data_IF_307076410291
#
_entry.id   IF_307076410291
#
_cell.length_a   1.000
_cell.length_b   1.000
_cell.length_c   1.000
_cell.angle_alpha   90.00
_cell.angle_beta   90.00
_cell.angle_gamma   90.00
#
_symmetry.space_group_name_H-M   'P 1'
#
loop_
_entity.id
_entity.type
_entity.pdbx_description
1 polymer ?
#
# COMPACT_ATOMS: atom_id res chain seq x y z
N UNK A 1 13.99 -2.10 22.77
CA UNK A 1 13.14 -1.71 21.21
C UNK A 1 13.54 -2.35 19.74
N UNK A 2 15.02 -2.28 19.35
CA UNK A 2 15.75 -2.78 18.02
C UNK A 2 15.13 -4.30 18.26
N UNK A 3 15.76 -5.19 19.26
CA UNK A 3 15.39 -6.62 19.25
C UNK A 3 13.92 -6.90 19.22
N UNK A 4 13.54 -6.46 19.82
CA UNK A 4 11.52 -6.71 19.77
C UNK A 4 11.29 -6.53 17.91
N UNK A 5 11.61 -5.54 17.17
CA UNK A 5 11.40 -5.41 16.07
C UNK A 5 12.10 -6.51 14.80
N UNK A 6 13.48 -6.51 15.28
CA UNK A 6 14.28 -7.77 14.22
C UNK A 6 13.19 -9.37 14.89
N UNK A 7 13.10 -9.57 15.90
CA UNK A 7 12.32 -10.52 16.53
C UNK A 7 11.20 -11.03 15.34
N UNK A 8 10.48 -9.97 15.66
CA UNK A 8 9.01 -9.36 15.24
C UNK A 8 9.04 -9.68 14.00
N UNK A 9 10.04 -9.03 13.00
CA UNK A 9 10.51 -9.28 11.37
C UNK A 9 10.71 -10.29 11.20
N UNK A 10 11.46 -11.05 11.77
CA UNK A 10 11.72 -12.68 11.63
C UNK A 10 10.56 -13.66 11.12
N UNK A 11 10.18 -13.80 12.49
CA UNK A 11 8.68 -14.43 12.41
C UNK A 11 7.72 -14.35 12.02
N UNK A 12 7.41 -12.77 11.06
CA UNK A 12 6.71 -12.80 10.43
C UNK A 12 7.00 -13.41 9.38
N UNK A 13 8.12 -12.84 8.69
CA UNK A 13 8.76 -13.69 7.37
C UNK A 13 8.62 -14.67 7.41
N UNK A 14 9.03 -16.15 8.36
CA UNK A 14 8.40 -17.25 8.44
C UNK A 14 6.52 -17.30 7.56
N UNK A 15 6.06 -16.52 8.86
CA UNK A 15 4.44 -16.54 8.34
C UNK A 15 4.11 -16.17 7.01
N UNK A 16 4.46 -15.42 6.01
CA UNK A 16 4.20 -15.01 4.92
C UNK A 16 5.38 -15.95 4.10
N UNK A 17 6.34 -16.50 4.24
CA UNK A 17 6.76 -17.29 3.21
C UNK A 17 5.99 -18.46 3.46
N UNK A 18 5.22 -18.85 4.66
CA UNK A 18 4.52 -20.01 4.39
C UNK A 18 3.33 -20.01 3.63
N UNK A 19 3.03 -18.50 3.50
CA UNK A 19 1.70 -18.55 2.39
C UNK A 19 1.97 -18.91 0.77
N UNK A 20 0.70 -19.63 0.43
CA UNK A 20 0.67 -20.16 -0.64
C UNK A 20 0.98 -18.88 -2.08
N UNK A 21 0.62 -17.61 -1.55
CA UNK A 21 0.63 -16.46 -2.51
C UNK A 21 1.80 -15.65 -2.48
N UNK A 22 2.85 -15.88 -2.17
CA UNK A 22 4.46 -15.60 -2.06
C UNK A 22 4.97 -16.83 -3.18
N UNK A 23 5.42 -16.37 -4.36
CA UNK A 23 6.24 -16.96 -5.12
C UNK A 23 7.39 -16.40 -5.16
N UNK A 24 8.84 -16.82 -5.96
CA UNK A 24 9.92 -15.67 -6.55
C UNK A 24 10.10 -14.49 -6.81
N UNK A 25 8.75 -14.36 -7.67
CA UNK A 25 8.44 -13.12 -8.27
C UNK A 25 7.84 -12.36 -7.64
N UNK A 26 6.89 -12.62 -6.66
CA UNK A 26 6.12 -11.96 -5.55
C UNK A 26 7.23 -10.70 -4.50
N UNK A 27 7.22 -9.53 -4.68
CA UNK A 27 7.76 -8.73 -3.60
C UNK A 27 6.99 -8.44 -2.40
N UNK A 28 7.41 -8.47 -1.63
CA UNK A 28 7.16 -8.73 -0.02
C UNK A 28 7.55 -6.97 0.60
N UNK A 29 6.39 -6.42 1.28
CA UNK A 29 6.94 -5.45 2.06
C UNK A 29 6.00 -5.52 3.22
N UNK A 30 6.43 -5.43 4.79
CA UNK A 30 6.34 -5.49 5.89
C UNK A 30 6.05 -4.09 6.61
N UNK A 31 5.49 -3.72 7.41
CA UNK A 31 5.43 -2.35 8.49
C UNK A 31 4.73 -2.96 9.53
N UNK A 32 5.08 -2.01 11.08
CA UNK A 32 3.96 -2.04 11.67
C UNK A 32 3.10 -0.92 11.59
N UNK A 33 1.56 -1.19 11.85
CA UNK A 33 0.65 -0.54 11.84
C UNK A 33 0.87 0.86 13.28
N UNK A 34 0.26 1.81 12.63
CA UNK A 34 0.35 3.31 13.60
C UNK A 34 0.05 3.05 15.26
N UNK A 35 0.88 3.26 15.66
CA UNK A 35 0.94 3.39 17.19
C UNK A 35 1.66 2.20 18.33
N UNK A 36 1.16 0.72 17.43
CA UNK A 36 1.91 -0.02 18.31
C UNK A 36 3.00 -1.22 17.36
N UNK A 37 3.39 -2.39 17.86
CA UNK A 37 4.41 -2.93 16.75
C UNK A 37 3.70 -4.54 17.14
N UNK A 38 2.78 -4.93 17.40
CA UNK A 38 2.24 -6.44 17.40
C UNK A 38 1.38 -6.44 16.63
N UNK A 39 0.78 -5.71 15.57
CA UNK A 39 0.05 -5.81 14.26
C UNK A 39 0.79 -5.44 13.30
N UNK A 40 1.00 -6.08 12.33
CA UNK A 40 2.10 -5.92 10.73
C UNK A 40 1.06 -5.89 9.94
N UNK A 41 1.48 -5.23 9.01
CA UNK A 41 0.32 -5.00 7.62
C UNK A 41 1.56 -5.43 7.03
N UNK A 42 1.33 -6.06 5.87
CA UNK A 42 1.99 -7.30 4.23
C UNK A 42 1.14 -6.61 3.26
N UNK A 43 2.21 -6.04 2.70
CA UNK A 43 1.57 -5.71 1.26
C UNK A 43 2.69 -6.92 0.05
N UNK A 44 2.15 -7.63 -0.79
CA UNK A 44 2.31 -8.61 -1.59
C UNK A 44 2.12 -7.85 -3.24
N UNK A 45 3.18 -7.77 -3.82
CA UNK A 45 2.95 -7.21 -5.13
C UNK A 45 3.09 -7.80 -6.01
N UNK A 46 2.65 -8.54 -7.20
CA UNK A 46 2.85 -9.10 -8.41
C UNK A 46 2.25 -8.76 -9.07
N UNK A 47 2.91 -8.48 -10.38
CA UNK A 47 2.77 -8.26 -11.53
C UNK A 47 1.79 -7.03 -11.37
N UNK A 48 0.40 -7.13 -12.26
CA UNK A 48 -0.41 -6.29 -11.95
C UNK A 48 -1.46 -6.47 -10.99
N UNK A 49 -1.14 -6.98 -9.93
CA UNK A 49 -2.10 -6.91 -8.44
C UNK A 49 -0.89 -7.01 -7.13
N UNK A 50 -1.68 -6.26 -6.21
CA UNK A 50 -0.89 -6.18 -5.10
C UNK A 50 -2.13 -6.77 -3.79
N UNK A 51 -1.42 -7.66 -2.59
CA UNK A 51 -2.14 -8.41 -1.94
C UNK A 51 -2.02 -7.54 -0.26
N UNK A 52 -2.74 -7.32 0.09
CA UNK A 52 -3.18 -6.79 1.62
C UNK A 52 -3.33 -7.96 2.67
N UNK A 53 -2.81 -8.10 3.42
CA UNK A 53 -2.63 -8.67 4.74
C UNK A 53 -2.26 -8.38 6.16
N UNK A 54 -2.65 -8.87 6.95
CA UNK A 54 -2.77 -8.19 8.26
C UNK A 54 -2.06 -9.64 9.26
N UNK A 55 -0.91 -9.69 10.73
CA UNK A 55 -0.56 -10.35 11.18
C UNK A 55 -0.49 -10.12 12.38
N UNK A 56 -1.02 -10.59 13.00
CA UNK A 56 -1.05 -10.19 14.90
C UNK A 56 -0.04 -11.12 15.35
N UNK A 57 1.01 -10.20 16.33
CA UNK A 57 1.81 -11.78 16.82
C UNK A 57 1.42 -11.91 18.18
N UNK A 58 0.18 -11.32 18.99
CA UNK A 58 -0.39 -12.33 20.19
C UNK A 58 -1.63 -12.99 20.10
N UNK A 59 -1.99 -12.90 18.61
CA UNK A 59 -2.95 -13.81 18.31
C UNK A 59 -2.59 -14.39 17.32
N UNK A 60 -1.66 -15.26 17.07
CA UNK A 60 -1.42 -15.73 15.52
C UNK A 60 -2.44 -16.37 15.03
N UNK A 61 -2.74 -16.17 14.02
CA UNK A 61 -3.84 -16.65 12.92
C UNK A 61 -3.12 -16.89 11.76
N UNK A 62 -4.14 -17.59 10.66
CA UNK A 62 -3.72 -18.05 9.21
C UNK A 62 -3.43 -16.40 8.61
N UNK A 63 -2.77 -16.00 7.79
CA UNK A 63 -2.95 -14.38 7.23
C UNK A 63 -3.91 -14.57 6.27
N UNK A 64 -4.93 -13.52 6.46
CA UNK A 64 -5.46 -13.67 5.38
C UNK A 64 -5.54 -12.49 4.21
N UNK A 65 -5.28 -12.39 2.96
CA UNK A 65 -4.90 -11.24 1.92
C UNK A 65 -6.15 -11.01 1.26
N UNK A 66 -6.10 -9.68 1.37
CA UNK A 66 -6.97 -8.84 0.20
C UNK A 66 -6.49 -8.67 -1.40
N UNK A 67 -6.76 -9.11 -2.26
CA UNK A 67 -6.58 -8.50 -3.29
C UNK A 67 -7.03 -7.95 -4.28
N UNK A 68 -5.78 -6.60 -4.55
CA UNK A 68 -6.48 -5.49 -5.67
C UNK A 68 -5.88 -5.21 -7.00
N UNK A 69 -5.93 -4.87 -7.89
CA UNK A 69 -5.61 -4.65 -9.07
C UNK A 69 -5.04 -3.49 -9.19
N UNK A 70 -4.25 -2.84 -9.90
CA UNK A 70 -3.53 -2.18 -10.50
C UNK A 70 -3.74 -1.75 -11.63
N UNK A 71 -4.43 -0.69 -12.17
CA UNK A 71 -4.16 -0.33 -13.76
C UNK A 71 -2.99 0.19 -14.53
N UNK A 72 -2.47 -0.56 -14.46
CA UNK A 72 -1.11 -0.70 -15.18
C UNK A 72 -1.35 0.33 -16.64
N UNK A 73 -2.30 -0.15 -17.10
CA UNK A 73 -2.51 0.76 -18.56
C UNK A 73 -2.13 2.59 -18.40
N UNK A 74 -2.72 2.73 -17.25
CA UNK A 74 -2.60 4.23 -16.68
C UNK A 74 -1.51 4.87 -16.84
N UNK A 75 -0.43 3.85 -16.38
CA UNK A 75 0.98 3.78 -16.22
C UNK A 75 1.80 4.02 -17.29
N UNK A 76 1.18 2.86 -18.59
CA UNK A 76 1.35 3.51 -19.79
C UNK A 76 0.94 4.81 -20.35
N UNK A 77 -0.22 4.77 -20.48
CA UNK A 77 -0.44 6.17 -21.02
C UNK A 77 0.06 7.13 -20.89
N UNK A 78 0.35 7.57 -19.26
CA UNK A 78 1.05 8.48 -18.73
C UNK A 78 2.15 8.39 -18.67
N UNK A 79 3.24 7.74 -19.47
CA UNK A 79 4.88 7.42 -19.30
C UNK A 79 5.87 8.55 -19.68
N UNK A 80 4.92 9.48 -20.30
CA UNK A 80 5.32 10.90 -20.69
C UNK A 80 5.47 11.45 -19.63
N UNK A 81 5.25 11.33 -18.19
CA UNK A 81 4.82 12.43 -16.73
C UNK A 81 6.16 11.98 -16.25
N UNK A 82 7.45 13.64 -15.55
CA UNK A 82 8.33 12.71 -15.45
C UNK A 82 7.56 12.58 -13.98
N UNK A 83 7.04 12.82 -13.14
CA UNK A 83 6.51 12.98 -11.75
C UNK A 83 6.30 11.54 -11.62
N UNK A 84 5.44 10.71 -12.61
CA UNK A 84 5.49 9.34 -12.02
C UNK A 84 6.50 8.74 -12.40
N UNK A 85 7.37 8.46 -13.18
CA UNK A 85 8.95 7.87 -12.82
C UNK A 85 9.41 7.91 -11.56
N UNK A 86 9.48 9.44 -11.14
CA UNK A 86 10.58 9.79 -9.58
C UNK A 86 9.34 9.21 -8.13
N UNK A 87 7.97 9.12 -8.73
CA UNK A 87 7.41 8.20 -7.14
C UNK A 87 7.12 7.29 -8.06
N UNK A 88 7.32 6.36 -8.74
CA UNK A 88 7.85 5.01 -8.89
C UNK A 88 9.07 4.75 -8.55
N UNK A 89 10.30 5.44 -8.55
CA UNK A 89 11.73 5.25 -8.13
C UNK A 89 11.77 5.38 -6.36
N UNK A 90 10.86 6.16 -5.99
CA UNK A 90 10.79 7.42 -4.39
C UNK A 90 10.41 5.26 -3.86
N UNK A 91 8.70 5.23 -4.35
CA UNK A 91 8.12 3.64 -4.09
C UNK A 91 8.71 2.78 -3.99
N UNK A 92 9.68 2.70 -4.58
CA UNK A 92 10.56 1.13 -5.04
C UNK A 92 9.20 0.07 -5.84
N UNK A 93 8.75 1.10 -6.64
CA UNK A 93 7.86 0.26 -7.35
C UNK A 93 6.16 -0.28 -6.29
N UNK A 94 6.38 0.01 -5.43
CA UNK A 94 5.10 -0.30 -4.55
C UNK A 94 4.16 1.20 -5.10
N UNK A 95 3.74 1.32 -5.77
CA UNK A 95 2.53 2.25 -6.25
C UNK A 95 1.38 1.60 -7.08
N UNK A 96 0.55 2.62 -6.68
CA UNK A 96 -1.11 2.32 -7.75
C UNK A 96 -0.84 3.71 -8.42
N UNK A 97 -1.64 3.62 -9.35
CA UNK A 97 -2.31 5.16 -10.39
C UNK A 97 -3.71 4.68 -10.37
N UNK A 98 -5.03 5.79 -9.79
CA UNK A 98 -6.11 6.25 -10.21
C UNK A 98 -6.31 7.62 -10.82
N UNK A 99 -7.64 7.29 -11.18
CA UNK A 99 -8.38 8.67 -12.03
C UNK A 99 -9.46 9.22 -10.96
N UNK A 100 -8.74 10.34 -10.67
CA UNK A 100 -9.83 10.80 -9.18
C UNK A 100 -9.88 12.42 -10.10
N UNK A 101 -11.42 12.66 -9.85
CA UNK A 101 -11.74 14.04 -10.68
C UNK A 101 -10.67 14.37 -11.52
N UNK A 102 -11.02 13.63 -12.84
CA UNK A 102 -10.14 13.69 -14.06
C UNK A 102 -8.71 14.26 -13.72
N UNK A 103 -8.09 13.69 -12.33
CA UNK A 103 -7.06 13.74 -12.36
C UNK A 103 -6.00 12.25 -12.36
N UNK A 104 -4.42 12.27 -12.66
CA UNK A 104 -4.12 11.18 -12.37
C UNK A 104 -3.67 11.46 -10.84
N UNK A 105 -3.34 10.05 -9.89
CA UNK A 105 -3.79 10.17 -8.59
C UNK A 105 -2.13 9.01 -8.38
N UNK A 106 -0.75 9.53 -8.38
CA UNK A 106 -0.16 8.13 -7.55
C UNK A 106 -0.43 7.67 -6.17
N UNK A 107 -0.29 6.63 -5.88
CA UNK A 107 -0.50 6.72 -4.11
C UNK A 107 0.93 5.50 -3.68
N UNK A 108 1.22 5.41 -2.88
CA UNK A 108 2.55 4.79 -2.25
C UNK A 108 1.71 3.82 -1.68
N UNK A 109 2.14 2.45 -1.90
CA UNK A 109 1.57 1.28 -1.24
C UNK A 109 2.34 0.76 -0.33
N UNK A 110 3.14 1.61 0.57
CA UNK A 110 3.95 1.61 1.44
C UNK A 110 3.68 2.40 2.72
N UNK A 111 2.73 3.33 2.43
CA UNK A 111 2.46 4.02 3.56
C UNK A 111 0.86 4.23 3.54
N UNK A 112 0.15 4.06 4.81
CA UNK A 112 -1.33 3.58 4.49
C UNK A 112 -1.78 2.37 4.61
N UNK A 113 -3.14 2.25 4.29
CA UNK A 113 -3.66 0.71 3.82
C UNK A 113 -4.40 1.33 2.91
N UNK A 114 -5.36 0.22 2.34
CA UNK A 114 -6.23 0.00 0.95
C UNK A 114 -7.68 1.35 1.76
N UNK A 115 -7.94 2.22 0.45
CA UNK A 115 -8.89 3.71 0.59
C UNK A 115 -8.55 4.02 1.71
N UNK A 116 -7.01 4.07 1.96
CA UNK A 116 -6.74 5.54 3.26
C UNK A 116 -5.11 5.20 3.28
N UNK A 117 -4.66 6.29 2.06
CA UNK A 117 -3.45 6.32 1.86
C UNK A 117 -3.03 7.52 2.32
N UNK A 118 -1.73 7.48 3.20
CA UNK A 118 -0.92 8.74 3.60
C UNK A 118 -0.25 9.61 2.53
N UNK A 119 -0.04 8.94 1.20
CA UNK A 119 1.06 9.84 0.44
C UNK A 119 0.48 9.36 -1.45
N UNK A 120 -0.02 10.11 -1.35
CA UNK A 120 -0.44 10.88 -2.77
C UNK A 120 -0.42 11.65 -3.32
N UNK A 121 -0.34 11.64 -4.64
CA UNK A 121 0.39 12.78 -5.28
C UNK A 121 -0.56 13.12 -6.92
N UNK A 122 -1.24 14.26 -7.38
CA UNK A 122 -1.38 14.60 -8.06
C UNK A 122 -0.59 14.78 -9.20
N UNK A 123 -0.31 13.95 -10.51
CA UNK A 123 0.72 13.60 -11.03
C UNK A 123 0.37 15.35 -12.40
N UNK A 124 -1.07 14.71 -12.78
CA UNK A 124 -1.43 15.22 -14.22
C UNK A 124 -3.35 15.73 -13.88
N UNK A 125 -3.54 15.79 -14.79
CA UNK A 125 -5.01 16.33 -15.04
C UNK A 125 -5.23 15.83 -16.80
N UNK A 126 -6.73 15.49 -16.91
CA UNK A 126 -6.88 15.53 -18.09
C UNK A 126 -7.33 16.85 -19.09
N UNK A 127 -6.60 17.28 -19.78
CA UNK A 127 -7.25 18.08 -20.88
C UNK A 127 -7.55 17.85 -22.31
N UNK A 128 -8.14 18.21 -23.01
CA UNK A 128 -9.23 17.50 -24.60
C UNK A 128 -8.72 16.03 -25.14
N UNK A 129 -8.96 14.96 -23.44
CA UNK A 129 -8.46 13.59 -23.41
C UNK A 129 -7.80 13.13 -23.41
N UNK A 130 -6.17 14.32 -23.00
CA UNK A 130 -5.07 13.70 -23.20
C UNK A 130 -4.49 14.45 -21.47
N UNK A 131 -3.35 13.38 -21.09
CA UNK A 131 -2.80 13.79 -19.64
C UNK A 131 -1.99 15.08 -20.13
N UNK A 132 -2.37 16.16 -19.05
CA UNK A 132 -1.42 16.87 -19.05
C UNK A 132 -0.48 16.76 -17.81
N UNK A 133 0.87 16.52 -17.64
CA UNK A 133 1.99 16.88 -16.56
C UNK A 133 1.55 18.61 -15.64
N UNK A 134 1.10 18.45 -14.76
CA UNK A 134 1.02 19.15 -13.62
C UNK A 134 2.22 19.21 -13.03
N UNK A 135 2.70 20.50 -12.15
CA UNK A 135 3.53 20.35 -10.75
C UNK A 135 3.05 19.50 -9.92
N UNK A 136 3.60 18.12 -9.43
CA UNK A 136 3.62 17.21 -8.42
C UNK A 136 3.08 17.95 -7.24
N UNK A 137 1.77 17.65 -6.85
CA UNK A 137 1.55 18.24 -5.36
C UNK A 137 0.66 17.01 -4.84
N UNK A 138 1.12 17.31 -3.68
CA UNK A 138 0.27 16.02 -2.45
C UNK A 138 -0.72 16.65 -1.95
N UNK A 139 -1.93 15.06 -2.24
CA UNK A 139 -2.86 15.30 -1.83
C UNK A 139 -3.27 15.23 -0.30
N UNK A 140 -4.41 16.17 0.37
CA UNK A 140 -4.86 15.89 1.59
C UNK A 140 -4.31 14.17 2.24
N UNK A 141 -4.06 13.74 3.33
CA UNK A 141 -3.96 12.20 3.63
C UNK A 141 -5.45 12.03 3.97
N UNK A 142 -6.33 11.01 3.24
CA UNK A 142 -7.24 10.34 3.37
C UNK A 142 -7.61 9.62 5.11
N UNK A 143 -6.34 9.33 5.87
CA UNK A 143 -6.25 9.18 6.74
C UNK A 143 -6.65 10.13 8.11
N UNK A 144 -7.81 10.07 8.42
CA UNK A 144 -8.13 10.86 9.27
C UNK A 144 -8.26 9.75 10.58
N UNK A 145 -7.95 10.77 11.81
CA UNK A 145 -8.68 9.55 13.18
C UNK A 145 -9.64 8.91 13.44
N UNK A 146 -11.07 9.27 12.70
CA UNK A 146 -11.99 8.20 12.68
C UNK A 146 -11.46 6.71 12.15
N UNK A 147 -10.82 7.07 10.73
CA UNK A 147 -11.03 5.71 10.15
C UNK A 147 -9.94 5.33 10.97
N UNK A 148 -9.02 5.40 11.32
CA UNK A 148 -8.27 4.92 12.00
C UNK A 148 -8.69 4.35 13.52
N UNK A 149 -9.44 4.67 14.39
CA UNK A 149 -10.59 4.00 14.92
C UNK A 149 -11.21 3.16 14.44
N UNK A 150 -11.80 3.41 13.86
CA UNK A 150 -12.69 2.15 12.85
C UNK A 150 -12.06 1.14 12.46
N UNK A 151 -10.45 0.98 11.65
CA UNK A 151 -9.49 -0.04 11.37
C UNK A 151 -9.23 -0.75 12.84
N UNK A 152 -8.98 0.38 14.05
CA UNK A 152 -8.59 -0.75 15.32
C UNK A 152 -10.13 -1.02 15.81
N UNK A 153 -10.53 -0.94 15.72
CA UNK A 153 -12.30 -1.41 16.07
C UNK A 153 -12.57 -2.70 15.63
N UNK A 154 -12.02 -2.89 13.69
CA UNK A 154 -12.11 -3.63 12.79
C UNK A 154 -11.11 -4.99 13.92
N UNK A 155 -10.19 -4.64 13.23
CA UNK A 155 -9.22 -5.73 14.00
C UNK A 155 -9.09 -6.08 15.61
N UNK A 156 -9.97 -5.44 16.67
CA UNK A 156 -9.83 -5.86 17.74
C UNK A 156 -11.51 -6.12 18.32
N UNK A 157 -12.38 -5.89 17.45
CA UNK A 157 -13.96 -6.92 17.55
C UNK A 157 -13.51 -8.29 17.02
N UNK A 158 -13.08 -8.20 16.09
CA UNK A 158 -12.93 -9.32 15.27
C UNK A 158 -12.36 -10.21 15.97
N UNK A 159 -12.12 -10.42 17.42
CA UNK A 159 -11.31 -11.48 18.29
C UNK A 159 -11.94 -11.73 18.99
N UNK A 160 -13.66 -11.94 19.24
CA UNK A 160 -14.76 -12.38 20.02
C UNK A 160 -15.20 -13.20 19.48
#
# INVERSE_FOLDING_TARGET
YLGWVWFAKYQLTQSVLQSTLVTEDTRVFSTPTPFNSFMWRIVLLEGDDYQEGFYHFLFPKKIQYTSHTIDRSLFKEAAHITAIDQLQWFADGYNRIDIIDDSLVVSDLRMGFEDNYAFRHVVAKRENGVWQEITSEQLPSELNSDDLVDFWAAFTNSDK
#
